data_IF_314774648675
#
_entry.id   IF_314774648675
#
_cell.length_a   1.000
_cell.length_b   1.000
_cell.length_c   1.000
_cell.angle_alpha   90.00
_cell.angle_beta   90.00
_cell.angle_gamma   90.00
#
_symmetry.space_group_name_H-M   'P 1'
#
loop_
_entity.id
_entity.type
_entity.pdbx_description
1 polymer ?
#
# COMPACT_ATOMS: atom_id res chain seq x y z
N UNK A 1 -9.08 -5.08 11.82
CA UNK A 1 -8.73 -5.92 12.77
C UNK A 1 -9.64 -6.81 13.27
N UNK A 2 -10.87 -6.99 12.17
CA UNK A 2 -11.76 -8.43 12.20
C UNK A 2 -11.46 -9.64 12.31
N UNK A 3 -10.72 -10.04 11.20
CA UNK A 3 -9.77 -10.87 10.95
C UNK A 3 -8.88 -11.18 12.37
N UNK A 4 -8.08 -10.20 12.58
CA UNK A 4 -6.60 -10.94 13.69
C UNK A 4 -7.68 -11.00 15.00
N UNK A 5 -8.54 -10.29 15.43
CA UNK A 5 -9.37 -10.36 16.68
C UNK A 5 -10.26 -11.52 16.74
N UNK A 6 -10.74 -11.98 15.79
CA UNK A 6 -11.56 -13.34 15.51
C UNK A 6 -10.78 -14.74 15.13
N UNK A 7 -9.56 -14.48 15.31
CA UNK A 7 -8.62 -15.76 15.23
C UNK A 7 -7.65 -15.48 16.76
N UNK A 8 -8.26 -14.30 17.78
CA UNK A 8 -7.10 -14.23 18.97
C UNK A 8 -5.85 -14.08 18.94
N UNK A 9 -5.92 -13.01 17.93
CA UNK A 9 -4.10 -12.73 17.72
C UNK A 9 -4.03 -11.05 18.47
N UNK A 10 -3.52 -11.44 19.28
CA UNK A 10 -3.31 -9.99 19.66
C UNK A 10 -2.68 -8.30 18.95
N UNK A 11 -3.23 -7.66 19.19
CA UNK A 11 -3.08 -6.49 18.42
C UNK A 11 -2.22 -5.13 19.43
N UNK A 12 -1.44 -4.49 18.68
CA UNK A 12 -0.57 -3.29 18.87
C UNK A 12 -1.57 -2.27 18.24
N UNK A 13 -0.95 -1.08 18.76
CA UNK A 13 -1.06 0.21 17.84
C UNK A 13 0.58 0.15 17.01
N UNK A 14 0.58 0.78 16.15
CA UNK A 14 1.89 1.31 15.62
C UNK A 14 2.29 2.13 16.26
N UNK A 15 1.77 3.45 16.72
CA UNK A 15 2.85 4.33 17.60
C UNK A 15 3.23 4.15 18.83
N UNK A 16 2.54 2.61 19.15
CA UNK A 16 3.29 1.83 20.81
C UNK A 16 4.70 1.14 20.34
N UNK A 17 5.47 1.15 18.80
CA UNK A 17 5.89 0.25 18.59
C UNK A 17 7.43 0.76 17.97
N UNK A 18 8.31 0.56 18.60
CA UNK A 18 9.77 1.19 18.18
C UNK A 18 10.48 0.45 16.74
N UNK A 19 10.50 -0.82 17.05
CA UNK A 19 10.73 -1.90 15.68
C UNK A 19 9.91 -2.96 15.32
N UNK A 20 9.57 -3.32 14.21
CA UNK A 20 8.88 -4.23 13.90
C UNK A 20 9.71 -5.44 13.06
N UNK A 21 10.18 -6.49 13.63
CA UNK A 21 11.02 -7.67 12.89
C UNK A 21 10.87 -8.18 11.39
N UNK A 22 9.39 -8.02 11.17
CA UNK A 22 8.87 -9.14 9.77
C UNK A 22 7.28 -8.08 9.38
N UNK A 23 7.06 -7.72 8.77
CA UNK A 23 6.18 -7.15 8.05
C UNK A 23 5.60 -8.15 6.57
N UNK A 24 4.20 -8.64 6.86
CA UNK A 24 4.26 -9.60 5.51
C UNK A 24 2.63 -8.60 4.80
N UNK A 25 2.77 -8.55 3.62
CA UNK A 25 2.04 -7.93 2.70
C UNK A 25 1.95 -8.25 1.46
N UNK A 26 0.86 -7.90 0.93
CA UNK A 26 1.04 -8.16 -0.74
C UNK A 26 0.94 -7.17 -1.73
N UNK A 27 1.29 -6.98 -3.27
CA UNK A 27 1.36 -6.01 -4.10
C UNK A 27 0.54 -6.17 -5.49
N UNK A 28 -0.21 -5.07 -5.89
CA UNK A 28 -0.40 -4.86 -7.11
C UNK A 28 0.41 -5.41 -8.54
N UNK A 29 1.69 -4.64 -8.63
CA UNK A 29 2.34 -5.10 -9.57
C UNK A 29 3.77 -5.21 -8.88
N UNK A 30 4.78 -5.95 -9.35
CA UNK A 30 6.01 -6.20 -9.47
C UNK A 30 6.62 -6.63 -10.39
N UNK A 31 7.75 -5.65 -10.83
CA UNK A 31 9.18 -5.76 -11.87
C UNK A 31 10.07 -6.84 -11.31
N UNK A 32 10.86 -7.23 -12.47
CA UNK A 32 11.92 -8.24 -12.37
C UNK A 32 13.49 -7.52 -11.14
N UNK A 33 13.14 -6.33 -11.23
CA UNK A 33 14.17 -5.67 -9.97
C UNK A 33 13.60 -5.33 -8.66
N UNK A 34 12.38 -5.92 -8.33
CA UNK A 34 11.49 -5.98 -7.24
C UNK A 34 11.40 -4.57 -6.60
N UNK A 35 11.18 -3.77 -8.09
CA UNK A 35 9.65 -3.19 -7.72
C UNK A 35 8.73 -3.39 -7.96
N UNK A 36 7.87 -2.03 -6.91
CA UNK A 36 6.49 -2.61 -7.59
C UNK A 36 6.08 -1.10 -7.44
N UNK A 37 4.07 -1.32 -7.56
CA UNK A 37 2.79 -0.83 -6.73
C UNK A 37 1.98 -1.07 -6.14
N UNK A 38 1.81 -0.32 -5.35
CA UNK A 38 0.79 -1.11 -3.79
C UNK A 38 -0.17 0.31 -3.63
N UNK A 39 -1.15 -0.13 -3.37
CA UNK A 39 -2.40 0.65 -3.14
C UNK A 39 -3.43 0.46 -3.61
N UNK A 40 -3.95 -0.56 -4.58
CA UNK A 40 -5.27 -0.74 -5.02
C UNK A 40 -6.43 -1.25 -3.90
N UNK A 41 -6.07 -1.99 -2.71
CA UNK A 41 -6.53 -1.92 -1.39
C UNK A 41 -7.13 -0.58 -0.94
N UNK A 42 -6.84 0.31 -1.20
CA UNK A 42 -6.89 1.65 -0.55
C UNK A 42 -6.24 1.88 1.28
N UNK A 43 -5.53 1.29 1.56
CA UNK A 43 -4.61 1.33 2.44
C UNK A 43 -3.27 1.65 2.25
N UNK A 44 -2.74 2.43 1.40
CA UNK A 44 -1.49 2.47 1.25
C UNK A 44 -0.66 3.00 2.21
N UNK A 45 -1.06 4.81 2.73
CA UNK A 45 -0.57 4.95 3.78
C UNK A 45 -0.55 4.27 5.07
N UNK A 46 -1.21 3.22 5.53
CA UNK A 46 -1.22 2.49 6.61
C UNK A 46 -0.13 1.59 5.97
N UNK A 47 -0.22 0.46 5.26
CA UNK A 47 0.78 -0.29 4.93
C UNK A 47 2.46 0.17 5.14
N UNK A 48 2.69 1.84 4.30
CA UNK A 48 3.60 2.13 4.62
C UNK A 48 4.06 2.78 5.70
N UNK A 49 3.22 3.02 6.65
CA UNK A 49 3.71 3.53 8.00
C UNK A 49 3.91 1.86 8.87
N UNK A 50 3.33 1.12 8.88
CA UNK A 50 3.47 -0.22 9.10
C UNK A 50 4.98 -0.83 8.46
N UNK A 51 5.42 -0.63 7.09
CA UNK A 51 6.40 -0.90 6.95
C UNK A 51 8.37 -0.08 7.44
N UNK A 52 7.82 1.33 7.36
CA UNK A 52 8.65 2.44 8.34
C UNK A 52 9.91 1.88 9.27
N UNK A 53 9.12 1.07 9.99
CA UNK A 53 9.74 0.27 11.28
C UNK A 53 10.40 -0.90 11.48
N UNK A 54 10.18 -1.59 10.61
CA UNK A 54 10.44 -2.67 9.77
C UNK A 54 11.78 -3.56 9.69
N UNK A 55 12.05 -4.06 9.85
CA UNK A 55 13.52 -4.93 9.24
C UNK A 55 13.44 -5.81 8.30
N UNK A 56 12.66 -6.44 8.21
CA UNK A 56 12.20 -7.30 7.10
C UNK A 56 10.68 -7.35 6.52
N UNK A 57 10.78 -6.34 4.98
CA UNK A 57 9.36 -6.51 4.60
C UNK A 57 9.13 -7.78 3.22
N UNK A 58 8.39 -8.79 3.67
CA UNK A 58 8.16 -9.49 2.54
C UNK A 58 6.95 -9.58 1.96
N UNK A 59 7.00 -9.84 0.56
CA UNK A 59 5.68 -9.38 0.12
C UNK A 59 4.86 -10.89 -0.38
N UNK A 60 3.94 -10.88 -0.57
CA UNK A 60 3.50 -12.13 -1.24
C UNK A 60 2.43 -11.75 -2.41
N UNK A 61 2.77 -12.37 -3.27
CA UNK A 61 2.14 -12.19 -4.63
C UNK A 61 1.88 -13.51 -5.62
N UNK A 62 1.06 -13.60 -6.64
CA UNK A 62 0.77 -15.10 -7.64
C UNK A 62 1.46 -14.52 -8.94
N UNK A 63 1.87 -14.84 -9.87
CA UNK A 63 2.29 -14.66 -11.12
C UNK A 63 1.64 -13.86 -11.85
N UNK A 64 0.39 -13.31 -11.56
CA UNK A 64 -0.41 -12.69 -12.06
C UNK A 64 -0.12 -11.21 -12.21
N UNK A 65 1.10 -11.05 -10.60
CA UNK A 65 1.23 -9.52 -10.52
C UNK A 65 2.85 -9.23 -11.01
N UNK A 66 3.44 -10.13 -11.73
CA UNK A 66 4.86 -9.84 -11.85
C UNK A 66 4.45 -9.36 -13.72
N UNK A 67 5.30 -8.47 -13.49
CA UNK A 67 5.13 -7.53 -14.83
C UNK A 67 6.57 -7.30 -15.18
N UNK A 68 6.92 -7.16 -16.41
CA UNK A 68 8.37 -6.63 -17.18
C UNK A 68 8.44 -5.29 -16.90
N UNK A 69 7.07 -4.39 -17.20
CA UNK A 69 7.40 -2.61 -16.88
C UNK A 69 5.94 -2.47 -15.87
N UNK A 70 6.41 -1.71 -14.20
CA UNK A 70 5.78 -0.85 -13.71
C UNK A 70 4.53 -0.02 -14.81
N UNK A 71 3.08 -0.44 -14.54
CA UNK A 71 2.31 0.45 -14.77
C UNK A 71 1.25 0.45 -15.82
N UNK A 72 1.01 -1.43 -15.61
CA UNK A 72 -0.09 -1.31 -16.40
C UNK A 72 -1.45 -1.41 -15.11
N UNK A 73 -0.92 -1.41 -14.00
CA UNK A 73 -2.07 -1.07 -12.77
C UNK A 73 -1.52 0.38 -12.71
N UNK A 74 -2.95 0.96 -12.24
CA UNK A 74 -2.99 2.63 -12.00
C UNK A 74 -2.03 3.00 -10.54
N UNK A 75 -1.05 3.91 -10.86
CA UNK A 75 -0.50 4.41 -9.47
C UNK A 75 -1.04 4.53 -8.69
N UNK A 76 -1.60 3.68 -6.96
CA UNK A 76 -2.08 4.69 -6.39
C UNK A 76 -2.02 6.15 -6.01
N UNK A 77 -2.44 7.12 -5.12
CA UNK A 77 -2.27 8.55 -4.82
C UNK A 77 -3.45 8.86 -3.87
N UNK A 78 -2.89 8.66 -2.25
CA UNK A 78 -3.81 9.06 -1.50
C UNK A 78 -3.70 10.63 -1.12
N UNK A 79 -4.79 11.05 -0.41
CA UNK A 79 -4.34 13.16 -1.13
C UNK A 79 -5.46 13.84 0.36
N UNK A 80 -5.13 14.53 0.71
CA UNK A 80 -6.32 14.81 1.50
C UNK A 80 -7.23 15.60 0.63
N UNK A 81 -8.62 16.03 0.72
CA UNK A 81 -9.88 16.65 0.04
C UNK A 81 -9.52 17.67 -0.52
N UNK A 82 -8.79 18.73 0.33
CA UNK A 82 -8.27 20.16 0.10
C UNK A 82 -7.51 20.31 -1.04
N UNK A 83 -6.49 19.32 -1.59
CA UNK A 83 -5.38 19.17 -2.14
C UNK A 83 -5.54 18.47 -3.40
N UNK A 84 -7.12 18.29 -3.74
CA UNK A 84 -7.01 17.11 -4.71
C UNK A 84 -7.40 18.41 -6.39
N UNK A 85 -7.71 19.10 -6.38
CA UNK A 85 -7.47 20.17 -7.08
C UNK A 85 -6.30 20.20 -7.71
N UNK A 86 -4.88 20.71 -6.59
CA UNK A 86 -3.74 21.26 -7.14
C UNK A 86 -3.76 20.17 -7.53
N UNK A 87 -3.39 18.71 -7.14
CA UNK A 87 -2.87 17.57 -7.41
C UNK A 87 -3.06 17.00 -9.07
N UNK A 88 -4.27 17.18 -9.08
CA UNK A 88 -4.88 16.70 -10.38
C UNK A 88 -4.18 17.72 -11.79
N UNK A 89 -4.17 19.11 -11.55
CA UNK A 89 -3.54 20.11 -12.57
C UNK A 89 -1.75 19.88 -12.40
N UNK A 90 -0.72 19.10 -11.39
CA UNK A 90 0.27 18.95 -11.17
C UNK A 90 0.40 17.62 -12.10
N UNK A 91 -0.28 16.78 -11.97
CA UNK A 91 0.05 15.51 -12.09
C UNK A 91 -0.53 15.04 -13.36
N UNK A 92 -1.45 15.53 -14.03
CA UNK A 92 -1.72 15.56 -15.33
C UNK A 92 -3.02 14.37 -15.24
N UNK A 93 -3.37 14.26 -14.20
CA UNK A 93 -4.50 12.79 -14.15
C UNK A 93 -5.67 12.87 -14.59
N UNK A 94 -5.88 12.13 -15.67
CA UNK A 94 -7.23 12.09 -16.32
C UNK A 94 -8.27 11.32 -16.11
N UNK A 95 -7.79 10.47 -15.04
CA UNK A 95 -8.50 9.24 -14.09
C UNK A 95 -8.65 9.18 -13.11
N UNK A 96 -9.64 9.30 -11.91
CA UNK A 96 -9.66 9.57 -10.55
C UNK A 96 -10.46 8.36 -10.25
N UNK A 97 -10.89 7.45 -9.91
CA UNK A 97 -11.99 6.94 -9.02
C UNK A 97 -11.14 6.76 -7.56
N UNK A 98 -12.59 7.62 -6.71
CA UNK A 98 -12.91 7.66 -5.22
C UNK A 98 -13.22 6.65 -4.67
N UNK A 99 -12.34 6.34 -3.70
CA UNK A 99 -12.58 5.48 -2.65
C UNK A 99 -13.13 6.07 -1.37
N UNK A 100 -14.46 6.39 -1.45
CA UNK A 100 -14.79 6.79 -0.52
C UNK A 100 -14.71 6.20 1.47
N UNK A 101 -14.63 6.42 2.11
CA UNK A 101 -14.69 5.20 3.32
C UNK A 101 -16.05 5.22 3.63
#
# INVERSE_FOLDING_TARGET
TKQAEGLGIPLKSVDDIDSIDVTVDGADEVDPQLNGIKGGGGALLMEKIVATPTKKYIWVVDESKMVDQLGAFKLPVELFNMALIACISTLNLRAISHHSE
#
